data_IF_564395028548
#
_entry.id   IF_564395028548
#
_cell.length_a   1.000
_cell.length_b   1.000
_cell.length_c   1.000
_cell.angle_alpha   90.00
_cell.angle_beta   90.00
_cell.angle_gamma   90.00
#
_symmetry.space_group_name_H-M   'P 1'
#
loop_
_entity.id
_entity.type
_entity.pdbx_description
1 polymer ?
#
# COMPACT_ATOMS: atom_id res chain seq x y z
N UNK A 1 0.59 9.22 10.22
CA UNK A 1 0.59 7.80 10.71
C UNK A 1 0.89 7.08 10.01
N UNK A 2 0.96 7.05 8.38
CA UNK A 2 1.36 6.58 7.33
C UNK A 2 3.02 5.87 7.47
N UNK A 3 3.78 6.27 8.41
CA UNK A 3 5.05 5.44 8.89
C UNK A 3 5.06 4.53 9.96
N UNK A 4 3.77 4.53 10.59
CA UNK A 4 3.91 3.54 11.61
C UNK A 4 3.28 2.05 11.01
N UNK A 5 3.74 1.20 10.93
CA UNK A 5 3.37 -0.38 10.28
C UNK A 5 2.55 -0.82 10.36
N UNK A 6 2.50 -0.81 12.47
CA UNK A 6 1.37 -1.46 12.81
C UNK A 6 0.54 -0.06 13.82
N UNK A 7 0.05 0.46 13.17
CA UNK A 7 -1.07 1.53 14.10
C UNK A 7 -2.53 1.21 14.13
N UNK A 8 -2.57 0.81 15.39
CA UNK A 8 -3.78 0.29 15.81
C UNK A 8 -4.54 1.04 16.69
N UNK A 9 -4.80 2.30 16.55
CA UNK A 9 -4.95 3.56 17.38
C UNK A 9 -5.89 4.53 16.08
N UNK A 10 -7.44 4.88 16.54
CA UNK A 10 -8.04 5.74 15.26
C UNK A 10 -8.24 7.01 16.45
N UNK A 11 -7.51 8.39 15.51
CA UNK A 11 -8.30 9.26 16.37
C UNK A 11 -9.06 10.06 15.40
N UNK A 12 -9.80 10.27 16.57
CA UNK A 12 -11.29 11.13 16.49
C UNK A 12 -11.59 12.24 15.87
N UNK A 13 -10.18 13.27 15.76
CA UNK A 13 -10.29 14.99 15.07
C UNK A 13 -9.00 14.05 14.15
N UNK A 14 -10.03 14.86 13.28
CA UNK A 14 -8.67 15.25 12.16
C UNK A 14 -7.81 15.79 12.22
N UNK A 15 -6.61 14.99 11.46
CA UNK A 15 -5.34 16.45 11.57
C UNK A 15 -5.19 17.58 11.19
N UNK A 16 -4.75 18.51 11.77
CA UNK A 16 -5.00 19.92 10.80
C UNK A 16 -4.44 20.46 9.93
N UNK A 17 -3.68 19.73 9.12
CA UNK A 17 -3.67 19.45 7.72
C UNK A 17 -3.27 18.02 7.17
N UNK A 18 -4.18 17.46 6.25
CA UNK A 18 -4.27 16.09 5.61
C UNK A 18 -3.27 15.94 4.43
N UNK A 19 -1.75 15.64 4.98
CA UNK A 19 -1.09 15.73 4.18
C UNK A 19 -0.80 13.74 2.93
N UNK A 20 -1.39 13.02 4.10
CA UNK A 20 -1.41 11.78 3.04
C UNK A 20 -2.11 10.96 3.75
N UNK A 21 -2.69 10.02 3.60
CA UNK A 21 -3.89 9.08 3.97
C UNK A 21 -3.13 7.44 3.59
N UNK A 22 -3.12 6.42 4.71
CA UNK A 22 -2.83 5.13 4.37
C UNK A 22 -3.79 4.67 4.68
N UNK A 23 -4.29 3.50 3.90
CA UNK A 23 -5.38 2.87 4.76
C UNK A 23 -4.84 0.85 4.45
N UNK A 24 -4.80 0.07 5.43
CA UNK A 24 -4.85 -1.88 5.85
C UNK A 24 -5.41 -1.97 6.32
N UNK A 25 -6.68 -2.31 5.14
CA UNK A 25 -8.17 -2.81 5.70
C UNK A 25 -8.07 -4.38 4.51
N UNK A 26 -9.18 -5.46 5.07
CA UNK A 26 -9.32 -6.32 4.98
C UNK A 26 -11.08 -6.52 4.46
N UNK A 27 -11.18 -7.93 4.06
CA UNK A 27 -12.58 -8.20 4.22
C UNK A 27 -12.76 -9.65 4.66
N UNK A 28 -13.92 -10.52 4.91
CA UNK A 28 -13.89 -12.12 4.86
C UNK A 28 -15.45 -11.92 4.15
N UNK A 29 -15.45 -12.83 3.01
CA UNK A 29 -16.54 -13.85 2.62
C UNK A 29 -16.04 -15.32 2.71
N UNK A 30 -17.01 -16.18 3.40
CA UNK A 30 -16.96 -17.75 3.84
C UNK A 30 -15.73 -18.22 4.24
N UNK A 31 -15.48 -17.33 5.22
CA UNK A 31 -14.40 -17.61 6.10
C UNK A 31 -12.97 -17.44 5.21
N UNK A 32 -12.92 -16.60 3.76
CA UNK A 32 -12.10 -16.36 3.21
C UNK A 32 -11.07 -14.99 3.18
N UNK A 33 -10.28 -14.72 3.81
CA UNK A 33 -9.76 -13.13 3.82
C UNK A 33 -9.06 -12.64 2.37
N UNK A 34 -9.75 -11.41 2.56
CA UNK A 34 -9.45 -10.26 1.79
C UNK A 34 -8.22 -9.24 2.35
N UNK A 35 -7.16 -8.84 2.08
CA UNK A 35 -6.26 -7.91 3.05
C UNK A 35 -5.77 -7.00 1.47
N UNK A 36 -6.26 -5.73 1.91
CA UNK A 36 -5.89 -4.73 0.58
C UNK A 36 -5.43 -3.09 1.05
N UNK A 37 -4.29 -3.20 0.91
CA UNK A 37 -3.38 -1.87 1.40
C UNK A 37 -3.10 -0.51 0.20
N UNK A 38 -4.01 0.60 0.84
CA UNK A 38 -3.69 1.37 -0.57
C UNK A 38 -3.40 2.84 0.39
N UNK A 39 -2.46 3.52 -0.32
CA UNK A 39 -1.57 4.85 0.15
C UNK A 39 -2.09 5.97 -1.36
N UNK A 40 -2.39 7.37 -0.39
CA UNK A 40 -2.70 8.40 -1.04
C UNK A 40 -2.41 9.50 -0.51
N UNK A 41 -2.18 10.53 -1.39
CA UNK A 41 -1.28 11.97 -1.16
C UNK A 41 -2.61 12.44 -1.31
N UNK A 42 -2.14 13.51 -0.46
CA UNK A 42 -3.71 14.67 -0.43
C UNK A 42 -3.39 15.78 -1.30
N UNK A 43 -2.11 15.77 -1.74
CA UNK A 43 -2.03 17.36 -3.29
C UNK A 43 -1.59 16.50 -4.30
N UNK A 44 -2.29 16.27 -5.40
CA UNK A 44 -1.90 16.01 -6.85
C UNK A 44 -1.03 16.85 -7.05
N UNK A 45 -0.20 15.68 -7.88
CA UNK A 45 1.22 16.32 -8.39
C UNK A 45 2.35 16.82 -7.25
N UNK A 46 2.09 16.69 -6.03
CA UNK A 46 3.27 16.86 -5.11
C UNK A 46 4.34 15.63 -5.06
N UNK A 47 5.25 15.71 -4.78
CA UNK A 47 6.63 14.85 -4.68
C UNK A 47 6.35 13.51 -4.16
N UNK A 48 5.36 13.45 -3.10
CA UNK A 48 5.01 12.42 -2.66
C UNK A 48 3.76 11.97 -3.26
N UNK A 49 3.04 12.53 -3.88
CA UNK A 49 2.05 12.03 -5.17
C UNK A 49 2.86 11.14 -6.20
N UNK A 50 3.84 11.74 -6.78
CA UNK A 50 4.57 11.06 -7.94
C UNK A 50 5.20 9.53 -7.51
N UNK A 51 6.00 9.57 -5.80
CA UNK A 51 6.69 8.78 -5.37
C UNK A 51 5.35 7.39 -4.71
N UNK A 52 4.03 7.40 -4.88
CA UNK A 52 2.90 7.20 -4.95
C UNK A 52 2.71 6.13 -6.00
N UNK A 53 2.85 7.34 -7.02
CA UNK A 53 2.23 6.52 -8.42
C UNK A 53 3.58 5.07 -8.86
N UNK A 54 4.66 5.85 -8.14
CA UNK A 54 5.63 5.08 -9.01
C UNK A 54 5.68 3.64 -8.40
N UNK A 55 5.93 3.85 -6.99
CA UNK A 55 5.83 2.39 -6.71
C UNK A 55 4.40 1.60 -6.40
N UNK A 56 3.37 2.20 -7.26
CA UNK A 56 2.59 1.56 -7.75
C UNK A 56 2.80 0.74 -9.14
N UNK A 57 3.22 1.80 -9.23
CA UNK A 57 3.32 1.63 -11.05
C UNK A 57 4.84 0.05 -10.74
N UNK A 58 5.32 0.31 -10.09
CA UNK A 58 6.26 -0.79 -9.97
C UNK A 58 5.30 -2.32 -9.54
N UNK A 59 4.64 -1.90 -8.40
CA UNK A 59 4.02 -3.41 -7.67
C UNK A 59 3.20 -3.67 -9.00
N UNK A 60 2.70 -3.07 -9.20
CA UNK A 60 1.74 -4.31 -10.43
C UNK A 60 3.02 -4.82 -11.61
N UNK A 61 3.59 -4.03 -12.29
CA UNK A 61 4.71 -4.54 -13.16
C UNK A 61 5.02 -5.97 -12.66
N UNK A 62 5.12 -5.93 -10.96
CA UNK A 62 5.83 -6.98 -10.55
C UNK A 62 4.40 -7.99 -10.27
N UNK A 63 3.34 -7.55 -9.89
CA UNK A 63 2.08 -8.61 -9.64
C UNK A 63 1.55 -9.17 -11.32
N UNK A 64 2.16 -8.50 -12.38
CA UNK A 64 2.24 -8.97 -14.29
C UNK A 64 3.48 -10.16 -13.92
N UNK A 65 4.28 -10.01 -13.26
CA UNK A 65 5.34 -11.41 -13.53
C UNK A 65 4.83 -12.69 -12.75
N UNK A 66 3.97 -12.57 -11.98
CA UNK A 66 3.73 -13.79 -10.92
C UNK A 66 2.98 -15.09 -11.96
N UNK A 67 4.02 -16.29 -11.22
CA UNK A 67 3.82 -17.72 -12.22
C UNK A 67 4.26 -18.31 -11.80
N UNK A 68 3.32 -19.85 -11.76
CA UNK A 68 4.23 -20.95 -11.08
C UNK A 68 5.71 -21.22 -11.25
N UNK A 69 6.08 -21.96 -10.19
CA UNK A 69 7.46 -22.59 -10.50
C UNK A 69 8.69 -21.40 -10.30
N UNK A 70 8.29 -19.93 -10.12
CA UNK A 70 9.05 -19.06 -10.01
C UNK A 70 8.95 -18.89 -8.28
N UNK A 71 10.53 -19.24 -7.71
CA UNK A 71 10.40 -18.73 -5.97
C UNK A 71 10.07 -17.44 -5.79
N UNK A 72 9.32 -16.99 -4.68
CA UNK A 72 9.31 -15.81 -4.18
C UNK A 72 9.87 -15.28 -3.52
N UNK A 73 11.22 -15.72 -3.02
CA UNK A 73 12.39 -14.80 -2.95
C UNK A 73 12.87 -13.98 -3.96
N UNK A 74 13.03 -14.37 -5.07
CA UNK A 74 13.48 -13.45 -6.36
C UNK A 74 12.41 -12.49 -7.11
N UNK A 75 11.03 -12.63 -6.42
CA UNK A 75 10.46 -11.17 -6.68
C UNK A 75 10.85 -9.96 -5.18
N UNK A 76 10.90 -10.83 -3.93
CA UNK A 76 11.50 -9.76 -2.96
C UNK A 76 12.73 -9.41 -3.33
N UNK A 77 14.06 -9.98 -3.94
CA UNK A 77 15.06 -9.23 -4.23
C UNK A 77 14.63 -7.98 -5.74
N UNK A 78 13.80 -8.29 -6.63
CA UNK A 78 13.22 -7.52 -7.32
C UNK A 78 12.85 -6.38 -6.87
N UNK A 79 12.01 -6.22 -5.59
CA UNK A 79 11.07 -5.30 -5.40
C UNK A 79 11.97 -4.44 -4.64
N UNK A 80 13.41 -4.71 -4.01
CA UNK A 80 14.36 -4.23 -3.30
C UNK A 80 15.10 -2.91 -4.16
#
# INVERSE_FOLDING_TARGET
>A
HASVLHYTKLDHQPPAESLSFLIDAGAEYNGYAADLTRTYAAQSGSEFAHLVKDLNSEQLALIDTIKTGVRYTDYHVQMH
#
